data_IF_386245192771
#
_entry.id   IF_386245192771
#
_cell.length_a   1.000
_cell.length_b   1.000
_cell.length_c   1.000
_cell.angle_alpha   90.00
_cell.angle_beta   90.00
_cell.angle_gamma   90.00
#
_symmetry.space_group_name_H-M   'P 1'
#
loop_
_entity.id
_entity.type
_entity.pdbx_description
1 polymer ?
#
# COMPACT_ATOMS: atom_id res chain seq x y z
N UNK A 1 10.06 -13.01 6.06
CA UNK A 1 9.16 -12.98 4.43
C UNK A 1 8.10 -11.76 4.41
N UNK A 2 8.96 -10.75 3.14
CA UNK A 2 8.21 -9.53 3.00
C UNK A 2 7.00 -9.91 2.53
N UNK A 3 6.15 -8.98 2.62
CA UNK A 3 4.19 -9.34 2.25
C UNK A 3 4.42 -9.00 0.53
N UNK A 4 5.47 -8.85 -0.15
CA UNK A 4 6.08 -8.57 -1.56
C UNK A 4 6.23 -9.42 -1.90
N UNK A 5 7.01 -10.39 -1.75
CA UNK A 5 7.32 -11.46 -1.95
C UNK A 5 7.04 -12.51 -3.10
N UNK A 6 7.13 -13.03 -4.54
CA UNK A 6 6.46 -13.59 -5.43
C UNK A 6 5.39 -12.85 -6.06
N UNK A 7 5.22 -11.31 -5.49
CA UNK A 7 4.36 -10.34 -5.93
C UNK A 7 4.80 -8.86 -6.16
N UNK A 8 5.92 -9.18 -6.70
CA UNK A 8 7.02 -7.73 -7.29
C UNK A 8 6.71 -7.87 -8.62
N UNK A 9 7.01 -6.83 -9.47
CA UNK A 9 6.58 -7.38 -11.18
C UNK A 9 7.34 -5.97 -12.26
N UNK A 10 8.88 -5.64 -11.97
CA UNK A 10 9.05 -4.27 -12.39
C UNK A 10 8.67 -4.25 -13.54
N UNK A 11 8.62 -5.40 -14.46
CA UNK A 11 8.52 -4.86 -15.95
C UNK A 11 6.63 -4.92 -16.15
N UNK A 12 5.96 -4.81 -15.20
CA UNK A 12 4.24 -5.04 -15.42
C UNK A 12 3.63 -4.73 -13.86
N UNK A 13 4.33 -3.36 -13.83
CA UNK A 13 4.19 -2.48 -12.15
C UNK A 13 2.55 -2.36 -11.74
N UNK A 14 1.19 -3.07 -12.68
CA UNK A 14 0.20 -3.17 -11.87
C UNK A 14 0.15 -4.49 -12.40
N UNK A 15 0.39 -5.42 -12.50
CA UNK A 15 0.38 -6.72 -12.01
C UNK A 15 0.41 -6.89 -10.59
N UNK A 16 -0.48 -7.54 -10.32
CA UNK A 16 -0.56 -7.86 -8.62
C UNK A 16 -0.51 -6.66 -7.81
N UNK A 17 -0.80 -5.52 -8.40
CA UNK A 17 -1.25 -4.51 -7.48
C UNK A 17 -2.42 -4.10 -6.70
N UNK A 18 -3.32 -4.86 -6.63
CA UNK A 18 -4.36 -5.44 -5.83
C UNK A 18 -3.74 -5.69 -4.61
N UNK A 19 -2.88 -7.00 -5.13
CA UNK A 19 -2.04 -7.69 -3.79
C UNK A 19 -1.38 -7.23 -2.89
N UNK A 20 -0.88 -5.93 -3.56
CA UNK A 20 0.11 -5.34 -2.37
C UNK A 20 -0.31 -3.73 -1.91
N UNK A 21 -1.67 -3.64 -2.06
CA UNK A 21 -2.36 -2.47 -2.10
C UNK A 21 -2.97 -2.87 -0.31
N UNK A 22 -2.72 -1.79 0.20
CA UNK A 22 -3.01 -1.79 2.02
C UNK A 22 -4.15 -0.36 2.01
N UNK A 23 -5.29 -0.70 2.57
CA UNK A 23 -6.70 -0.15 2.49
C UNK A 23 -6.71 -0.16 4.42
N UNK A 24 -7.14 1.22 4.68
CA UNK A 24 -7.43 1.43 6.05
C UNK A 24 -8.79 1.72 6.60
N UNK A 25 -9.59 0.63 5.34
CA UNK A 25 -10.87 0.50 5.85
C UNK A 25 -10.72 -0.49 7.20
N UNK A 26 -11.46 -0.92 8.45
CA UNK A 26 -11.49 -1.78 9.12
C UNK A 26 -12.57 -2.65 8.66
N UNK A 27 -11.48 -4.02 9.29
CA UNK A 27 -10.51 -4.23 10.23
C UNK A 27 -9.44 -4.03 9.22
N UNK A 28 -8.44 -2.88 10.17
CA UNK A 28 -6.95 -3.12 9.65
C UNK A 28 -6.38 -4.51 9.29
N UNK A 29 -5.63 -4.11 8.23
CA UNK A 29 -4.39 -5.11 7.73
C UNK A 29 -3.42 -5.55 8.60
N UNK A 30 -2.85 -6.38 8.48
CA UNK A 30 -2.10 -6.87 9.66
C UNK A 30 -0.67 -6.18 9.69
N UNK A 31 -0.50 -5.56 8.71
CA UNK A 31 0.59 -4.73 8.13
C UNK A 31 0.47 -3.37 9.38
N UNK A 32 -0.81 -3.33 9.30
CA UNK A 32 -0.87 -1.68 10.44
C UNK A 32 -0.50 -1.94 11.95
N UNK A 33 -1.05 -3.53 12.20
CA UNK A 33 -0.40 -3.75 13.89
C UNK A 33 1.49 -4.17 13.57
N UNK A 34 1.94 -4.64 12.80
CA UNK A 34 3.50 -4.28 12.22
C UNK A 34 3.98 -3.05 12.80
N UNK A 35 3.60 -2.31 11.83
CA UNK A 35 3.98 -1.09 11.67
C UNK A 35 4.04 0.24 12.76
N UNK A 36 2.49 -0.07 13.50
CA UNK A 36 2.29 0.03 15.08
C UNK A 36 2.88 -0.46 15.75
N UNK A 37 3.25 -1.42 16.07
CA UNK A 37 4.29 -2.18 17.07
C UNK A 37 5.57 -1.70 16.70
N UNK A 38 6.44 -1.60 15.87
CA UNK A 38 7.55 -0.97 15.00
C UNK A 38 7.72 0.13 15.34
N UNK A 39 6.99 1.12 15.11
CA UNK A 39 6.91 2.30 15.78
C UNK A 39 6.26 3.02 16.63
N UNK A 40 6.49 2.02 17.59
CA UNK A 40 5.73 2.47 19.17
C UNK A 40 4.50 3.42 19.51
N UNK A 41 3.67 3.38 17.76
CA UNK A 41 2.70 4.31 18.23
C UNK A 41 1.02 3.19 18.36
N UNK A 42 0.05 3.77 18.55
CA UNK A 42 -0.78 2.66 19.18
C UNK A 42 -1.32 2.79 18.15
N UNK A 43 -2.08 1.51 17.53
CA UNK A 43 -3.17 0.78 16.19
C UNK A 43 -4.24 1.85 16.34
N UNK A 44 -4.44 1.84 17.24
CA UNK A 44 -5.56 3.12 17.26
C UNK A 44 -5.58 4.41 17.19
N UNK A 45 -4.28 5.00 17.15
CA UNK A 45 -4.05 6.15 16.59
C UNK A 45 -3.84 6.10 15.22
N UNK A 46 -3.77 5.23 14.74
CA UNK A 46 -3.59 4.85 13.31
C UNK A 46 -5.01 5.34 13.18
N UNK A 47 -5.88 4.09 13.27
CA UNK A 47 -7.40 4.11 12.98
C UNK A 47 -8.06 4.96 12.96
N UNK A 48 -7.86 6.06 13.82
CA UNK A 48 -8.60 7.51 14.50
C UNK A 48 -8.31 8.63 13.04
N UNK A 49 -6.49 8.61 13.06
CA UNK A 49 -6.41 9.60 12.06
C UNK A 49 -5.89 9.22 10.75
N UNK A 50 -6.33 7.96 10.30
CA UNK A 50 -5.95 7.89 8.57
C UNK A 50 -7.57 8.11 8.56
N UNK A 51 -7.86 8.81 7.17
CA UNK A 51 -8.87 8.49 6.35
C UNK A 51 -9.88 6.80 6.18
N UNK A 52 -10.72 6.70 6.59
CA UNK A 52 -11.24 5.07 6.52
C UNK A 52 -11.47 4.54 5.18
N UNK A 53 -11.71 5.54 4.14
CA UNK A 53 -11.56 4.99 2.62
C UNK A 53 -10.42 5.84 1.82
N UNK A 54 -8.96 5.36 2.21
CA UNK A 54 -7.52 5.85 1.95
C UNK A 54 -7.55 4.35 1.62
N UNK A 55 -7.18 3.53 0.07
CA UNK A 55 -6.30 2.35 -0.75
C UNK A 55 -4.86 3.25 -1.07
N UNK A 56 -3.51 2.63 -0.65
CA UNK A 56 -2.22 3.31 -1.01
C UNK A 56 -2.25 1.87 -1.10
N UNK A 57 -1.56 2.52 -2.41
CA UNK A 57 -0.77 1.32 -4.10
C UNK A 57 0.76 1.33 -4.12
N UNK A 58 1.37 0.09 -3.43
CA UNK A 58 2.90 0.16 -3.62
C UNK A 58 3.49 -0.76 -5.00
N UNK A 59 3.72 0.54 -5.42
CA UNK A 59 3.77 -0.75 -7.15
C UNK A 59 5.87 -0.18 -7.40
N UNK A 60 6.08 -0.97 -8.36
CA UNK A 60 7.43 -0.76 -9.17
C UNK A 60 7.25 0.23 -9.61
N UNK A 61 8.13 1.38 -9.58
CA UNK A 61 8.19 2.19 -10.14
C UNK A 61 9.34 2.38 -11.41
N UNK A 62 10.17 3.24 -11.70
CA UNK A 62 11.02 3.36 -12.84
C UNK A 62 12.21 2.80 -12.24
N UNK A 63 12.88 2.07 -13.45
CA UNK A 63 14.40 0.96 -12.66
C UNK A 63 14.23 0.40 -11.58
N UNK A 64 12.65 -0.46 -11.06
CA UNK A 64 12.37 -1.03 -10.01
C UNK A 64 12.43 -0.32 -8.87
N UNK A 65 12.20 0.70 -8.84
CA UNK A 65 11.70 1.65 -6.75
C UNK A 65 10.94 1.24 -6.75
N UNK A 66 10.72 1.59 -5.36
CA UNK A 66 9.63 1.75 -4.67
C UNK A 66 8.61 3.23 -5.36
N UNK A 67 7.27 2.96 -5.45
CA UNK A 67 6.51 3.69 -5.79
C UNK A 67 5.16 3.75 -4.51
N UNK A 68 5.01 4.62 -3.79
CA UNK A 68 3.63 4.77 -2.89
C UNK A 68 2.56 5.90 -3.59
N UNK A 69 1.47 5.54 -3.92
CA UNK A 69 0.47 6.27 -4.29
C UNK A 69 -1.01 5.91 -3.84
N UNK A 70 -1.88 7.08 -3.64
CA UNK A 70 -3.32 7.09 -2.91
C UNK A 70 -3.86 6.53 -3.94
N UNK A 71 -4.98 6.47 -3.87
CA UNK A 71 -6.42 6.20 -4.88
C UNK A 71 -6.29 7.15 -5.99
N UNK A 72 -6.27 7.89 -5.52
CA UNK A 72 -6.68 9.13 -6.80
C UNK A 72 -5.29 9.23 -7.74
N UNK A 73 -4.45 9.24 -7.17
CA UNK A 73 -2.83 8.89 -7.90
C UNK A 73 -2.91 7.74 -8.78
N UNK A 74 -3.27 6.56 -8.35
CA UNK A 74 -3.11 5.29 -9.05
C UNK A 74 -3.86 5.42 -9.96
N UNK A 75 -5.27 5.57 -10.07
CA UNK A 75 -6.16 5.66 -11.14
C UNK A 75 -5.53 6.42 -12.35
N UNK A 76 -5.28 7.81 -12.07
CA UNK A 76 -4.49 8.40 -12.92
C UNK A 76 -3.29 8.57 -13.88
N UNK A 77 -2.39 7.40 -13.20
CA UNK A 77 -1.38 6.68 -13.80
C UNK A 77 -1.65 5.28 -14.47
N UNK A 78 -2.93 4.66 -13.91
CA UNK A 78 -3.17 3.99 -14.76
C UNK A 78 -3.98 3.99 -16.33
N UNK A 79 -4.73 5.07 -15.91
CA UNK A 79 -5.19 5.46 -17.32
C UNK A 79 -4.37 6.46 -17.98
N UNK A 80 -3.70 6.61 -17.86
CA UNK A 80 -2.29 7.04 -18.64
C UNK A 80 -1.36 6.09 -19.72
N UNK A 81 -1.63 4.89 -19.08
CA UNK A 81 -0.94 3.51 -19.84
C UNK A 81 -1.73 2.95 -20.47
#
# INVERSE_FOLDING_TARGET
MSFLQGHWYPDAPYKGSAYRCVRTTPPLEAVFGIAARESGVDLRDIEENLPRELSIWIDPGEAGSLQISPTLEFNAECHSK
#
